data_IF_925091488262
#
_entry.id   IF_925091488262
#
_cell.length_a   1.000
_cell.length_b   1.000
_cell.length_c   1.000
_cell.angle_alpha   90.00
_cell.angle_beta   90.00
_cell.angle_gamma   90.00
#
_symmetry.space_group_name_H-M   'P 1'
#
loop_
_entity.id
_entity.type
_entity.pdbx_description
1 polymer ?
#
# COMPACT_ATOMS: atom_id res chain seq x y z
N UNK A 1 3.84 -17.56 -10.52
CA UNK A 1 4.28 -17.99 -11.82
C UNK A 1 5.42 -18.28 -11.55
N UNK A 2 6.37 -19.04 -13.12
CA UNK A 2 6.97 -20.13 -12.58
C UNK A 2 8.41 -19.30 -13.91
N UNK A 3 9.44 -19.32 -12.71
CA UNK A 3 11.00 -18.60 -13.65
C UNK A 3 11.37 -19.86 -14.04
N UNK A 4 12.43 -18.64 -14.81
CA UNK A 4 12.99 -19.94 -16.05
C UNK A 4 13.99 -20.81 -15.27
N UNK A 5 14.50 -20.91 -14.67
CA UNK A 5 14.78 -22.05 -13.32
C UNK A 5 13.93 -22.87 -12.70
N UNK A 6 12.73 -22.85 -12.99
CA UNK A 6 11.45 -24.18 -12.31
C UNK A 6 11.21 -23.22 -10.99
N UNK A 7 11.34 -22.17 -10.34
CA UNK A 7 11.24 -21.55 -9.22
C UNK A 7 9.62 -21.28 -9.55
N UNK A 8 8.80 -21.73 -8.79
CA UNK A 8 7.80 -21.23 -8.60
C UNK A 8 7.18 -20.28 -7.54
N UNK A 9 6.56 -18.73 -8.25
CA UNK A 9 6.87 -16.87 -8.08
C UNK A 9 5.16 -16.50 -7.70
N UNK A 10 5.41 -15.38 -7.20
CA UNK A 10 4.10 -14.51 -6.98
C UNK A 10 4.97 -13.14 -7.87
N UNK A 11 3.66 -12.56 -8.70
CA UNK A 11 4.06 -11.35 -9.09
C UNK A 11 3.00 -10.58 -8.68
N UNK A 12 3.44 -9.74 -7.92
CA UNK A 12 2.68 -8.28 -7.97
C UNK A 12 3.80 -7.08 -8.78
N UNK A 13 1.63 -7.05 -9.42
CA UNK A 13 2.41 -5.52 -10.38
C UNK A 13 1.28 -4.27 -9.77
N UNK A 14 2.30 -2.82 -9.48
CA UNK A 14 1.68 -1.78 -8.93
C UNK A 14 1.88 -0.91 -10.35
N UNK A 15 0.60 -0.48 -10.51
CA UNK A 15 0.30 0.92 -11.43
C UNK A 15 0.28 1.92 -10.50
N UNK A 16 0.40 3.31 -11.13
CA UNK A 16 0.24 4.80 -10.94
C UNK A 16 0.95 5.04 -9.84
N UNK A 17 1.87 3.90 -9.22
CA UNK A 17 2.93 4.79 -8.52
C UNK A 17 3.34 5.90 -8.63
N UNK A 18 3.31 7.03 -8.02
CA UNK A 18 4.01 8.05 -8.29
C UNK A 18 5.70 8.81 -8.19
N UNK A 19 5.84 8.90 -9.29
CA UNK A 19 7.18 8.89 -9.54
C UNK A 19 8.07 9.20 -8.75
N UNK A 20 9.21 8.12 -8.71
CA UNK A 20 10.25 8.19 -7.50
C UNK A 20 9.83 7.56 -6.11
N UNK A 21 8.76 6.68 -6.45
CA UNK A 21 7.65 6.21 -5.39
C UNK A 21 8.02 4.40 -5.31
N UNK A 22 8.56 4.03 -6.49
CA UNK A 22 9.20 2.55 -6.51
C UNK A 22 10.05 2.09 -5.81
N UNK A 23 10.75 2.55 -5.25
CA UNK A 23 11.95 1.61 -4.55
C UNK A 23 11.24 2.22 -3.18
N UNK A 24 10.88 2.88 -2.31
CA UNK A 24 10.03 3.18 -0.95
C UNK A 24 8.88 2.18 -1.35
N UNK A 25 8.39 1.87 -2.05
CA UNK A 25 7.10 1.04 -2.31
C UNK A 25 7.58 -0.49 -2.50
N UNK A 26 8.60 -0.78 -3.67
CA UNK A 26 9.18 -2.09 -3.04
C UNK A 26 9.19 -2.34 -1.50
N UNK A 27 10.39 -1.80 -0.79
CA UNK A 27 10.87 -2.25 0.58
C UNK A 27 9.74 -1.96 1.60
N UNK A 28 8.90 -1.39 1.06
CA UNK A 28 7.29 -1.66 2.17
C UNK A 28 6.49 -3.27 1.77
N UNK A 29 6.42 -3.64 0.72
CA UNK A 29 5.54 -4.15 0.27
C UNK A 29 6.49 -5.44 0.92
N UNK A 30 7.52 -5.86 0.39
CA UNK A 30 8.89 -6.84 0.70
C UNK A 30 8.82 -6.92 2.15
N UNK A 31 8.13 -6.01 2.93
CA UNK A 31 8.50 -5.96 4.54
C UNK A 31 6.95 -6.68 4.91
N UNK A 32 5.72 -5.75 3.95
CA UNK A 32 4.37 -6.31 4.44
C UNK A 32 4.54 -8.26 4.26
N UNK A 33 4.97 -8.39 3.20
CA UNK A 33 4.74 -10.07 2.07
C UNK A 33 5.56 -10.95 3.62
N UNK A 34 6.67 -10.61 3.90
CA UNK A 34 7.77 -10.95 5.03
C UNK A 34 6.79 -11.44 6.36
N UNK A 35 5.86 -10.37 6.82
CA UNK A 35 5.12 -9.92 8.12
C UNK A 35 3.97 -11.04 7.75
N UNK A 36 3.55 -11.04 6.44
CA UNK A 36 2.27 -11.83 6.18
C UNK A 36 2.77 -13.43 5.68
N UNK A 37 3.83 -13.53 6.03
CA UNK A 37 4.16 -15.36 5.65
C UNK A 37 4.26 -15.91 4.11
N UNK A 38 3.94 -14.72 3.21
CA UNK A 38 3.67 -14.60 1.69
C UNK A 38 4.83 -15.26 1.25
N UNK A 39 6.14 -14.98 1.63
CA UNK A 39 7.80 -15.43 1.22
C UNK A 39 7.55 -16.86 1.77
N UNK A 40 7.04 -17.32 2.67
CA UNK A 40 7.24 -18.69 2.85
C UNK A 40 6.93 -19.73 1.70
N UNK A 41 5.63 -19.36 0.49
CA UNK A 41 5.06 -20.37 -0.74
C UNK A 41 6.17 -19.66 -1.74
N UNK A 42 7.44 -18.74 -2.10
CA UNK A 42 8.28 -18.54 -3.00
C UNK A 42 8.45 -17.39 -2.79
N UNK A 43 9.14 -16.98 -3.94
CA UNK A 43 9.75 -15.40 -4.03
C UNK A 43 8.27 -14.74 -4.77
N UNK A 44 8.33 -13.71 -3.94
CA UNK A 44 7.32 -12.33 -4.65
C UNK A 44 8.39 -11.31 -5.43
N UNK A 45 7.90 -10.79 -6.48
CA UNK A 45 8.71 -10.02 -7.68
C UNK A 45 7.57 -8.97 -7.46
N UNK A 46 8.04 -7.95 -7.45
CA UNK A 46 7.34 -6.67 -7.49
C UNK A 46 7.75 -5.93 -8.87
N UNK A 47 6.87 -5.58 -9.65
CA UNK A 47 7.00 -4.69 -11.19
C UNK A 47 6.07 -3.67 -10.88
N UNK A 48 6.58 -2.58 -11.44
CA UNK A 48 6.04 -1.07 -11.57
C UNK A 48 5.56 -0.95 -13.10
N UNK A 49 4.29 -0.81 -13.36
CA UNK A 49 4.02 -0.58 -14.97
C UNK A 49 3.18 0.45 -14.75
N UNK A 50 3.15 1.26 -16.09
CA UNK A 50 1.99 2.39 -15.86
C UNK A 50 0.85 1.56 -16.83
N UNK A 51 -0.23 2.61 -16.34
CA UNK A 51 -1.61 2.26 -16.57
C UNK A 51 -1.87 1.63 -18.07
N UNK A 52 -1.35 2.37 -19.01
CA UNK A 52 -0.86 2.04 -20.58
C UNK A 52 -0.64 0.91 -21.13
N UNK A 53 0.52 -0.05 -20.07
CA UNK A 53 1.02 -0.93 -20.62
C UNK A 53 0.41 -2.35 -21.03
N UNK A 54 0.54 -2.62 -22.30
CA UNK A 54 0.02 -3.90 -22.72
C UNK A 54 -0.08 -5.20 -21.99
N UNK A 55 0.97 -5.42 -20.83
CA UNK A 55 1.13 -6.15 -20.18
C UNK A 55 -0.05 -6.51 -19.15
N UNK A 56 -0.92 -5.36 -18.94
CA UNK A 56 -1.83 -5.33 -18.03
C UNK A 56 -3.19 -5.75 -18.44
N UNK A 57 -3.30 -5.40 -19.59
CA UNK A 57 -4.22 -6.10 -20.32
C UNK A 57 -4.51 -7.97 -20.43
N UNK A 58 -3.07 -8.13 -20.50
CA UNK A 58 -2.76 -9.90 -19.99
C UNK A 58 -2.99 -9.82 -18.66
N UNK A 59 -2.49 -9.39 -17.73
CA UNK A 59 -3.04 -9.76 -16.48
C UNK A 59 -4.07 -10.00 -15.50
N UNK A 60 -4.97 -8.71 -16.46
CA UNK A 60 -6.29 -8.45 -15.85
C UNK A 60 -7.28 -9.79 -16.43
N UNK A 61 -6.36 -10.70 -17.10
CA UNK A 61 -7.41 -12.20 -17.71
C UNK A 61 -7.41 -13.14 -16.58
N UNK A 62 -5.75 -12.67 -15.92
CA UNK A 62 -5.67 -14.34 -15.18
C UNK A 62 -5.17 -13.95 -13.66
N UNK A 63 -5.10 -12.68 -13.37
CA UNK A 63 -4.52 -12.07 -11.98
C UNK A 63 -5.54 -11.70 -11.35
N UNK A 64 -5.56 -11.54 -10.05
CA UNK A 64 -6.36 -10.41 -9.02
C UNK A 64 -5.93 -8.91 -9.12
N UNK A 65 -7.51 -7.69 -9.26
CA UNK A 65 -6.88 -6.93 -9.27
C UNK A 65 -7.63 -6.47 -7.53
N UNK A 66 -6.75 -5.43 -7.11
CA UNK A 66 -6.84 -4.62 -6.26
C UNK A 66 -7.10 -3.32 -6.52
N UNK A 67 -7.73 -2.29 -5.90
CA UNK A 67 -7.90 -1.25 -5.98
C UNK A 67 -7.65 -0.75 -5.00
N UNK A 68 -6.99 0.15 -4.80
CA UNK A 68 -6.84 1.09 -3.01
C UNK A 68 -7.61 1.91 -2.83
N UNK A 69 -8.32 1.81 -1.94
CA UNK A 69 -9.55 2.98 -1.73
C UNK A 69 -8.42 4.08 -1.28
N UNK A 70 -9.31 5.30 -1.95
CA UNK A 70 -8.67 6.95 -1.23
C UNK A 70 -8.47 7.06 0.49
N UNK A 71 -7.65 7.48 0.01
CA UNK A 71 -7.21 7.77 1.50
C UNK A 71 -7.79 8.87 2.22
N UNK A 72 -8.43 8.64 3.36
CA UNK A 72 -9.46 9.45 4.14
C UNK A 72 -8.77 10.88 4.17
N UNK A 73 -9.82 12.18 3.69
CA UNK A 73 -9.14 13.48 3.62
C UNK A 73 -8.34 13.71 5.13
N UNK A 74 -7.58 14.17 5.47
CA UNK A 74 -7.26 14.76 6.44
C UNK A 74 -7.86 15.55 7.52
N UNK A 75 -8.34 14.80 8.58
CA UNK A 75 -9.33 16.00 9.37
C UNK A 75 -8.35 17.17 9.54
N UNK A 76 -9.36 18.16 9.62
CA UNK A 76 -9.44 19.90 9.61
C UNK A 76 -8.19 20.24 10.71
N UNK A 77 -7.15 20.75 10.61
CA UNK A 77 -6.60 21.19 12.01
C UNK A 77 -7.94 21.55 12.98
N UNK A 78 -7.49 20.99 13.80
CA UNK A 78 -8.63 21.59 15.10
C UNK A 78 -7.73 22.52 15.85
N UNK A 79 -7.76 23.97 15.69
CA UNK A 79 -6.84 24.41 16.51
C UNK A 79 -6.84 24.85 17.70
N UNK A 80 -5.62 24.56 18.42
CA UNK A 80 -5.57 24.42 19.93
C UNK A 80 -6.40 24.72 20.94
N UNK A 81 -7.63 24.21 21.26
CA UNK A 81 -8.40 25.10 22.27
C UNK A 81 -7.79 25.52 23.66
N UNK A 82 -8.07 26.33 23.98
CA UNK A 82 -7.64 26.87 25.24
C UNK A 82 -8.06 26.15 26.24
N UNK A 83 -6.97 25.82 27.65
CA UNK A 83 -7.60 25.36 28.35
C UNK A 83 -8.56 25.30 29.16
N UNK A 84 -9.79 24.92 29.57
CA UNK A 84 -10.96 24.79 30.01
C UNK A 84 -11.71 26.06 29.54
N UNK A 85 -11.75 25.92 27.97
CA UNK A 85 -12.63 26.48 26.99
C UNK A 85 -14.15 26.17 27.00
N UNK A 86 -14.04 24.32 27.07
CA UNK A 86 -15.12 23.64 27.35
C UNK A 86 -16.00 23.34 27.94
N UNK A 87 -17.01 24.35 28.31
CA UNK A 87 -17.94 24.44 29.15
C UNK A 87 -18.70 23.03 29.65
N UNK A 88 -18.36 21.68 28.37
CA UNK A 88 -18.91 20.62 28.83
C UNK A 88 -18.19 19.52 29.33
N UNK A 89 -16.29 20.23 29.66
CA UNK A 89 -15.58 19.14 30.28
C UNK A 89 -14.79 20.15 30.93
N UNK A 90 -15.37 21.36 32.35
CA UNK A 90 -15.04 22.23 33.23
C UNK A 90 -13.72 21.88 33.71
N UNK A 91 -12.19 22.70 33.98
CA UNK A 91 -11.20 22.24 34.89
C UNK A 91 -11.69 21.63 36.19
N UNK A 92 -10.29 20.85 36.24
CA UNK A 92 -10.23 20.08 37.77
C UNK A 92 -9.57 20.22 38.49
N UNK A 93 -10.36 21.54 39.87
CA UNK A 93 -9.65 21.95 40.90
C UNK A 93 -9.74 20.48 41.63
N UNK A 94 -8.59 20.72 41.75
CA UNK A 94 -8.20 20.27 43.29
C UNK A 94 -6.90 20.85 44.15
#
# INVERSE_FOLDING_TARGET
VTHADGVRGHLLVVTGAAPGAEAPLARALSEAARLAGVDQSGPLDVAFLDAGDPLIARLDRVGLRFDLPEPAAPAAPVPPRPPGSDPARPPRLR
#
